data_IF_515660597366
#
_entry.id   IF_515660597366
#
_cell.length_a   1.000
_cell.length_b   1.000
_cell.length_c   1.000
_cell.angle_alpha   90.00
_cell.angle_beta   90.00
_cell.angle_gamma   90.00
#
_symmetry.space_group_name_H-M   'P 1'
#
loop_
_entity.id
_entity.type
_entity.pdbx_description
1 polymer ?
#
# COMPACT_ATOMS: atom_id res chain seq x y z
N UNK A 1 -17.46 32.22 -5.54
CA UNK A 1 -16.66 31.39 -4.61
C UNK A 1 -16.06 31.12 -5.99
N UNK A 2 -14.59 31.44 -5.83
CA UNK A 2 -13.75 30.86 -7.46
C UNK A 2 -13.18 29.14 -6.98
N UNK A 3 -13.33 28.73 -8.34
CA UNK A 3 -12.86 27.58 -8.52
C UNK A 3 -11.44 27.33 -7.56
N UNK A 4 -10.47 28.26 -7.29
CA UNK A 4 -9.71 28.11 -6.34
C UNK A 4 -10.08 28.34 -4.54
N UNK A 5 -11.48 28.18 -4.34
CA UNK A 5 -11.22 27.94 -2.72
C UNK A 5 -12.23 26.49 -2.49
N UNK A 6 -12.58 25.85 -3.88
CA UNK A 6 -13.08 24.86 -4.25
C UNK A 6 -11.79 23.26 -4.14
N UNK A 7 -10.38 23.93 -4.53
CA UNK A 7 -9.17 23.43 -4.34
C UNK A 7 -8.81 23.54 -2.93
N UNK A 8 -9.15 22.36 -2.01
CA UNK A 8 -8.39 22.07 -0.81
C UNK A 8 -7.30 21.34 -0.90
N UNK A 9 -6.14 22.60 -1.54
CA UNK A 9 -5.05 22.04 -1.69
C UNK A 9 -4.24 21.30 -0.86
N UNK A 10 -4.87 21.41 0.79
CA UNK A 10 -4.62 20.45 1.92
C UNK A 10 -4.76 19.52 1.93
N UNK A 11 -5.96 18.57 1.15
CA UNK A 11 -6.67 17.61 1.53
C UNK A 11 -6.03 16.57 0.14
N UNK A 12 -5.74 17.70 -1.12
CA UNK A 12 -4.75 17.31 -2.31
C UNK A 12 -3.58 16.87 -1.79
N UNK A 13 -2.55 17.37 -1.14
CA UNK A 13 -1.46 17.39 -0.13
C UNK A 13 -1.45 16.36 0.02
N UNK A 14 -2.22 16.19 1.25
CA UNK A 14 -2.25 14.80 1.80
C UNK A 14 -2.65 13.48 1.14
N UNK A 15 -3.42 13.77 -0.04
CA UNK A 15 -3.15 12.36 -0.51
C UNK A 15 -2.04 11.90 -1.01
N UNK A 16 -1.78 12.97 -1.40
CA UNK A 16 -0.23 12.35 -2.81
C UNK A 16 0.62 11.80 -1.88
N UNK A 17 0.73 12.93 -0.55
CA UNK A 17 1.63 12.05 0.95
C UNK A 17 1.71 10.49 1.15
N UNK A 18 -0.01 10.81 1.42
CA UNK A 18 0.22 9.73 2.27
C UNK A 18 -0.08 8.10 0.79
N UNK A 19 -0.31 8.34 -0.28
CA UNK A 19 -0.86 7.71 -1.32
C UNK A 19 0.89 7.12 -1.24
N UNK A 20 2.04 7.89 -1.71
CA UNK A 20 3.04 7.41 -1.66
C UNK A 20 4.00 7.00 -0.25
N UNK A 21 3.22 7.32 0.75
CA UNK A 21 3.76 6.38 2.09
C UNK A 21 2.93 5.01 2.07
N UNK A 22 1.95 5.01 1.40
CA UNK A 22 1.12 3.27 0.69
C UNK A 22 1.92 2.65 0.20
N UNK A 23 2.56 3.16 -0.45
CA UNK A 23 3.45 1.99 -1.55
C UNK A 23 4.62 1.70 -1.04
N UNK A 24 5.65 2.63 0.02
CA UNK A 24 6.91 2.77 0.80
C UNK A 24 6.70 1.52 1.78
N UNK A 25 5.12 1.52 2.66
CA UNK A 25 4.75 0.88 3.28
C UNK A 25 4.83 -0.78 3.33
N UNK A 26 3.75 -0.72 2.06
CA UNK A 26 3.41 -1.53 1.00
C UNK A 26 4.63 -2.77 0.59
N UNK A 27 5.96 -2.11 -0.09
CA UNK A 27 7.55 -2.60 -0.59
C UNK A 27 8.21 -2.57 1.00
N UNK A 28 8.12 -2.17 1.88
CA UNK A 28 8.86 -2.45 3.23
C UNK A 28 8.53 -3.92 4.01
N UNK A 29 6.75 -3.90 4.09
CA UNK A 29 6.44 -4.98 4.52
C UNK A 29 6.72 -6.15 3.60
N UNK A 30 6.57 -6.10 2.44
CA UNK A 30 6.84 -7.36 1.77
C UNK A 30 8.32 -7.41 1.57
N UNK A 31 9.25 -6.89 1.95
CA UNK A 31 10.15 -6.93 2.20
C UNK A 31 10.94 -7.55 3.49
N UNK A 32 10.22 -6.88 4.68
CA UNK A 32 10.31 -7.32 5.51
C UNK A 32 10.00 -8.78 5.99
N UNK A 33 8.66 -9.07 5.60
CA UNK A 33 8.08 -10.60 5.02
C UNK A 33 8.72 -11.84 4.59
N UNK A 34 9.55 -10.98 3.75
CA UNK A 34 10.34 -11.61 2.91
C UNK A 34 11.94 -12.34 3.53
N UNK A 35 12.10 -11.25 3.75
CA UNK A 35 13.48 -11.58 5.03
C UNK A 35 13.22 -12.49 6.06
N UNK A 36 12.19 -11.92 7.16
CA UNK A 36 11.34 -12.90 8.23
C UNK A 36 11.13 -14.26 7.97
N UNK A 37 11.07 -14.38 7.09
CA UNK A 37 10.40 -16.00 6.89
C UNK A 37 11.03 -16.97 5.95
N UNK A 38 12.34 -15.96 5.55
CA UNK A 38 12.98 -16.56 4.40
C UNK A 38 12.62 -17.20 2.93
N UNK A 39 11.63 -16.36 2.60
CA UNK A 39 10.88 -16.34 1.32
C UNK A 39 11.76 -16.27 -0.06
N UNK A 40 11.31 -17.05 -0.77
CA UNK A 40 11.87 -16.36 -2.14
C UNK A 40 10.53 -15.98 -2.88
N UNK A 41 10.19 -14.81 -2.94
CA UNK A 41 8.75 -14.27 -3.19
C UNK A 41 8.79 -14.66 -4.95
N UNK A 42 9.78 -14.25 -5.60
CA UNK A 42 9.82 -14.37 -7.03
C UNK A 42 9.79 -16.14 -6.97
N UNK A 43 10.52 -16.76 -6.37
CA UNK A 43 10.34 -17.97 -6.71
C UNK A 43 8.55 -19.03 -6.31
N UNK A 44 8.38 -18.32 -5.48
CA UNK A 44 6.70 -19.08 -5.50
C UNK A 44 5.85 -18.50 -6.20
N UNK A 45 5.89 -16.91 -6.51
CA UNK A 45 5.18 -16.28 -6.86
C UNK A 45 4.89 -16.87 -8.80
N UNK A 46 6.11 -17.07 -9.05
CA UNK A 46 6.34 -16.79 -10.56
C UNK A 46 6.78 -18.52 -10.74
N UNK A 47 7.35 -18.75 -10.44
CA UNK A 47 7.96 -20.40 -10.50
C UNK A 47 6.96 -21.58 -10.40
N UNK A 48 6.40 -21.37 -8.67
CA UNK A 48 5.92 -22.06 -8.14
C UNK A 48 4.48 -22.15 -8.18
N UNK A 49 3.87 -20.67 -9.02
CA UNK A 49 2.85 -20.33 -9.41
C UNK A 49 1.44 -20.51 -7.97
N UNK A 50 2.48 -19.99 -6.82
CA UNK A 50 1.65 -20.45 -5.10
C UNK A 50 0.77 -19.05 -5.12
N UNK A 51 -0.79 -19.71 -5.16
CA UNK A 51 -1.92 -18.55 -5.08
C UNK A 51 -1.78 -17.76 -3.72
N UNK A 52 -1.45 -18.66 -3.10
CA UNK A 52 -1.74 -18.34 -1.19
C UNK A 52 -0.71 -17.13 -1.44
N UNK A 53 0.03 -16.89 -1.79
CA UNK A 53 0.98 -15.68 -1.50
C UNK A 53 0.42 -14.48 -2.52
N UNK A 54 -0.40 -14.91 -3.46
CA UNK A 54 -1.04 -14.13 -4.14
C UNK A 54 -2.02 -13.28 -3.57
N UNK A 55 -2.94 -13.81 -2.68
CA UNK A 55 -3.83 -13.80 -1.91
C UNK A 55 -2.98 -12.75 -0.60
N UNK A 56 -2.06 -13.51 -0.09
CA UNK A 56 -1.21 -12.35 1.26
C UNK A 56 -1.23 -10.85 0.80
N UNK A 57 -0.46 -11.06 -0.84
CA UNK A 57 -0.51 -9.15 -1.31
C UNK A 57 -1.65 -8.79 -1.02
N UNK A 58 -2.35 -9.45 -1.73
CA UNK A 58 -3.59 -8.88 -2.02
C UNK A 58 -4.49 -8.21 -0.68
N UNK A 59 -4.27 -8.92 0.35
CA UNK A 59 -4.58 -8.98 1.97
C UNK A 59 -3.73 -7.75 2.43
N UNK A 60 -2.52 -7.92 2.39
CA UNK A 60 -1.52 -6.62 2.51
C UNK A 60 -1.68 -5.13 1.92
N UNK A 61 -2.16 -5.37 0.94
CA UNK A 61 -2.85 -4.10 -0.06
C UNK A 61 -3.71 -3.45 0.42
N UNK A 62 -4.79 -4.78 0.36
CA UNK A 62 -6.17 -3.63 0.92
C UNK A 62 -6.25 -3.36 2.72
N UNK A 63 -5.07 -3.63 3.38
CA UNK A 63 -4.93 -3.91 4.56
C UNK A 63 -4.88 -1.98 4.78
N UNK A 64 -3.39 -1.93 3.88
CA UNK A 64 -2.55 -0.71 4.00
C UNK A 64 -3.77 0.46 3.41
N UNK A 65 -4.50 0.17 2.71
CA UNK A 65 -5.44 1.14 1.95
C UNK A 65 -6.54 1.56 2.73
N UNK A 66 -6.93 0.55 4.26
CA UNK A 66 -7.58 0.78 5.30
C UNK A 66 -7.07 1.70 6.11
N UNK A 67 -5.77 1.41 6.26
CA UNK A 67 -5.20 1.65 7.08
C UNK A 67 -5.28 3.94 6.56
N UNK A 68 -4.76 4.23 5.17
CA UNK A 68 -4.49 5.07 4.69
C UNK A 68 -6.14 5.96 4.80
N UNK A 69 -7.12 4.95 4.36
CA UNK A 69 -8.48 5.95 4.52
C UNK A 69 -8.64 6.43 5.77
N UNK A 70 -8.43 5.54 6.54
CA UNK A 70 -8.59 6.54 8.35
C UNK A 70 -7.90 7.21 8.61
N UNK A 71 -6.84 7.39 7.85
CA UNK A 71 -6.01 8.64 8.41
C UNK A 71 -6.28 9.73 7.84
N UNK A 72 -6.77 10.17 6.34
CA UNK A 72 -7.26 10.78 5.43
C UNK A 72 -8.42 11.17 5.74
N UNK A 73 -9.52 10.79 6.47
CA UNK A 73 -10.75 10.64 7.39
C UNK A 73 -10.44 11.35 8.52
N UNK A 74 -9.74 11.37 9.66
CA UNK A 74 -9.14 12.24 10.64
C UNK A 74 -8.79 13.56 10.42
#
# INVERSE_FOLDING_TARGET
MSILDQLRLDAFLSTIVYSVLGIVLLVLTIVIVNYLFKLNLHRELVDEHNTAFGIMIAGLAIAIGIIIAGTILS
#
